data_IF_704494033343
#
_entry.id   IF_704494033343
#
_cell.length_a   1.000
_cell.length_b   1.000
_cell.length_c   1.000
_cell.angle_alpha   90.00
_cell.angle_beta   90.00
_cell.angle_gamma   90.00
#
_symmetry.space_group_name_H-M   'P 1'
#
loop_
_entity.id
_entity.type
_entity.pdbx_description
1 polymer ?
#
# COMPACT_ATOMS: atom_id res chain seq x y z
N UNK A 1 4.67 -3.48 -10.85
CA UNK A 1 6.06 -3.27 -9.41
C UNK A 1 4.58 -2.35 -8.74
N UNK A 2 5.72 -2.23 -7.87
CA UNK A 2 4.57 -0.86 -6.86
C UNK A 2 6.06 -0.19 -6.08
N UNK A 3 5.63 0.99 -6.38
CA UNK A 3 6.34 2.40 -5.71
C UNK A 3 5.85 3.05 -4.64
N UNK A 4 6.19 3.16 -3.56
CA UNK A 4 5.37 3.56 -2.41
C UNK A 4 6.09 5.20 -2.12
N UNK A 5 5.26 6.00 -1.39
CA UNK A 5 5.50 7.29 -1.10
C UNK A 5 4.67 8.04 0.04
N UNK A 6 5.27 8.80 0.53
CA UNK A 6 4.48 9.35 2.35
C UNK A 6 3.45 10.20 1.48
N UNK A 7 1.94 9.82 1.74
CA UNK A 7 1.06 11.07 1.40
C UNK A 7 1.26 12.54 2.23
N UNK A 8 2.36 12.59 3.37
CA UNK A 8 2.40 13.83 4.07
C UNK A 8 3.38 14.19 3.42
N UNK A 9 4.16 14.19 2.17
CA UNK A 9 4.66 14.84 1.49
C UNK A 9 4.27 16.02 0.20
N UNK A 10 2.74 15.55 0.50
CA UNK A 10 1.63 16.68 0.01
C UNK A 10 1.21 16.56 -1.63
N UNK A 11 0.34 16.80 -2.16
CA UNK A 11 -0.31 16.56 -3.45
C UNK A 11 0.15 16.89 -4.73
N UNK A 12 1.08 18.42 -4.14
CA UNK A 12 2.02 18.95 -5.04
C UNK A 12 2.98 17.84 -5.54
N UNK A 13 3.88 17.25 -4.20
CA UNK A 13 4.51 16.28 -5.11
C UNK A 13 4.17 15.41 -5.12
N UNK A 14 3.44 14.48 -4.69
CA UNK A 14 2.48 13.26 -5.21
C UNK A 14 2.58 13.73 -6.94
N UNK A 15 1.61 14.36 -6.97
CA UNK A 15 1.16 14.87 -8.72
C UNK A 15 2.61 15.02 -9.26
N UNK A 16 3.39 15.37 -9.00
CA UNK A 16 5.21 15.76 -9.74
C UNK A 16 5.76 14.59 -9.81
N UNK A 17 5.66 13.57 -9.14
CA UNK A 17 6.48 12.06 -9.30
C UNK A 17 5.52 11.29 -9.89
N UNK A 18 4.21 11.42 -9.91
CA UNK A 18 3.01 10.53 -10.97
C UNK A 18 3.16 10.88 -12.11
N UNK A 19 3.33 12.20 -12.55
CA UNK A 19 3.21 12.77 -14.00
C UNK A 19 4.93 12.37 -14.58
N UNK A 20 6.29 12.44 -13.63
CA UNK A 20 7.64 12.28 -14.10
C UNK A 20 7.20 10.44 -14.37
N UNK A 21 6.59 9.88 -13.48
CA UNK A 21 6.88 8.23 -13.80
C UNK A 21 5.76 8.08 -15.33
N UNK A 22 4.78 8.60 -15.22
CA UNK A 22 3.69 8.39 -16.73
C UNK A 22 5.13 9.13 -17.84
N UNK A 23 5.29 9.60 -17.70
CA UNK A 23 6.39 10.90 -18.60
C UNK A 23 7.69 9.77 -19.30
N UNK A 24 8.22 8.77 -18.28
CA UNK A 24 9.47 8.38 -18.51
C UNK A 24 8.77 6.63 -19.12
N UNK A 25 7.21 6.46 -18.46
CA UNK A 25 6.69 5.48 -19.40
C UNK A 25 6.68 5.41 -20.67
N UNK A 26 6.13 6.58 -20.69
CA UNK A 26 5.85 6.78 -22.38
C UNK A 26 7.25 7.27 -23.43
N UNK A 27 7.69 7.54 -22.87
CA UNK A 27 9.30 7.34 -23.20
C UNK A 27 9.54 6.43 -23.44
N UNK A 28 10.10 5.40 -22.56
CA UNK A 28 10.09 3.70 -22.87
C UNK A 28 9.28 3.07 -23.89
N UNK A 29 8.32 3.17 -23.48
CA UNK A 29 7.52 2.76 -24.76
C UNK A 29 7.25 3.33 -25.98
N UNK A 30 7.99 4.55 -26.01
CA UNK A 30 8.64 4.74 -27.49
C UNK A 30 9.69 4.46 -27.67
N UNK A 31 10.50 4.25 -27.27
CA UNK A 31 11.68 3.84 -27.53
C UNK A 31 11.86 2.40 -27.79
N UNK A 32 10.78 1.72 -27.03
CA UNK A 32 10.65 0.12 -27.18
C UNK A 32 9.83 0.00 -28.96
N UNK A 33 9.06 0.77 -29.11
CA UNK A 33 8.00 0.62 -30.56
C UNK A 33 8.80 0.86 -31.76
N UNK A 34 10.30 1.67 -31.42
CA UNK A 34 11.34 2.33 -32.24
C UNK A 34 11.86 1.00 -32.96
N UNK A 35 12.72 0.00 -31.73
CA UNK A 35 13.39 -1.05 -31.36
C UNK A 35 12.33 -2.44 -32.07
N UNK A 36 12.17 -2.21 -33.29
CA UNK A 36 11.34 -3.64 -34.04
C UNK A 36 11.66 -4.97 -33.35
N UNK A 37 13.16 -5.15 -32.76
CA UNK A 37 13.72 -6.52 -32.00
C UNK A 37 13.97 -6.69 -30.95
N UNK A 38 14.05 -5.64 -30.11
CA UNK A 38 13.87 -5.98 -28.44
C UNK A 38 12.96 -6.84 -27.48
N UNK A 39 13.51 -8.13 -27.35
CA UNK A 39 12.72 -8.59 -26.16
C UNK A 39 12.95 -8.42 -25.23
N UNK A 40 12.60 -6.96 -24.67
CA UNK A 40 12.54 -6.31 -23.72
C UNK A 40 11.71 -6.73 -22.66
N UNK A 41 11.47 -7.42 -21.51
CA UNK A 41 10.60 -8.23 -20.63
C UNK A 41 10.44 -6.42 -20.00
N UNK A 42 9.24 -5.37 -20.59
CA UNK A 42 9.09 -4.46 -19.83
C UNK A 42 7.82 -4.76 -18.85
N UNK A 43 7.97 -4.20 -17.95
CA UNK A 43 6.97 -4.67 -17.01
C UNK A 43 5.75 -4.09 -17.21
N UNK A 44 6.05 -2.61 -17.78
CA UNK A 44 4.95 -1.49 -17.44
C UNK A 44 5.30 -0.63 -16.72
N UNK A 45 4.49 0.52 -16.62
CA UNK A 45 4.73 1.39 -15.36
C UNK A 45 4.66 0.84 -14.12
N UNK A 46 5.12 1.57 -13.24
CA UNK A 46 5.29 0.97 -11.67
C UNK A 46 4.12 1.98 -11.33
N UNK A 47 3.16 1.18 -10.17
CA UNK A 47 1.73 1.49 -9.35
C UNK A 47 2.29 2.36 -8.16
N UNK A 48 1.94 3.47 -8.02
CA UNK A 48 2.12 4.32 -7.05
C UNK A 48 1.02 4.30 -6.22
N UNK A 49 1.63 4.29 -4.88
CA UNK A 49 0.98 4.03 -3.51
C UNK A 49 1.44 4.75 -2.68
N UNK A 50 0.63 5.52 -1.96
CA UNK A 50 0.24 6.37 -0.93
C UNK A 50 -0.03 5.99 0.34
N UNK A 51 1.41 6.19 0.86
CA UNK A 51 1.64 5.70 2.80
C UNK A 51 1.18 6.91 3.30
N UNK A 52 -0.29 6.45 3.93
CA UNK A 52 -1.35 7.76 4.66
C UNK A 52 -0.52 7.40 5.99
N UNK A 53 -0.93 6.77 7.32
CA UNK A 53 -1.16 6.66 8.76
C UNK A 53 0.21 5.42 8.75
N UNK A 54 1.40 5.31 9.50
CA UNK A 54 1.36 4.31 10.01
C UNK A 54 1.51 3.23 10.76
N UNK A 55 1.03 1.90 10.53
CA UNK A 55 0.50 1.31 11.07
C UNK A 55 0.78 1.04 12.54
N UNK A 56 2.00 1.59 13.57
CA UNK A 56 2.56 1.60 14.60
C UNK A 56 1.69 2.83 15.07
N UNK A 57 1.01 3.73 14.82
CA UNK A 57 0.46 5.19 15.14
C UNK A 57 -0.64 4.85 15.79
N UNK A 58 -0.70 5.50 16.99
CA UNK A 58 -2.21 5.60 17.14
C UNK A 58 -2.44 7.22 17.77
N UNK A 59 -3.63 7.79 18.37
CA UNK A 59 -3.96 8.73 18.34
C UNK A 59 -3.11 9.79 18.95
N UNK A 60 -1.93 9.69 20.03
CA UNK A 60 -1.08 9.95 21.08
C UNK A 60 -0.04 10.33 20.20
N UNK A 61 0.02 9.55 19.56
CA UNK A 61 1.52 9.81 18.14
C UNK A 61 1.14 10.83 17.50
N UNK A 62 -0.26 10.58 16.97
CA UNK A 62 -0.57 11.70 15.59
C UNK A 62 -0.44 12.96 16.45
N UNK A 63 -1.18 13.51 17.55
CA UNK A 63 -0.83 14.69 18.24
C UNK A 63 0.58 14.93 18.32
N UNK A 64 1.72 13.88 18.85
CA UNK A 64 3.10 14.38 19.04
C UNK A 64 3.23 15.14 17.74
N UNK A 65 2.90 14.72 16.35
CA UNK A 65 3.51 15.09 15.35
C UNK A 65 2.39 16.01 14.66
N UNK A 66 1.71 17.10 15.64
CA UNK A 66 0.98 17.65 14.91
C UNK A 66 -0.25 17.39 14.13
N UNK A 67 -0.48 16.48 14.26
CA UNK A 67 -2.09 15.96 13.62
C UNK A 67 -2.86 16.38 14.44
N UNK A 68 -4.44 16.72 14.23
CA UNK A 68 -5.63 16.71 14.61
C UNK A 68 -6.57 15.66 14.07
N UNK A 69 -7.16 15.04 14.89
CA UNK A 69 -8.44 14.24 14.79
C UNK A 69 -8.17 12.66 14.96
N UNK A 70 -9.01 11.69 14.78
CA UNK A 70 -8.62 10.59 14.86
C UNK A 70 -7.50 9.77 13.60
N UNK A 71 -7.13 8.85 13.84
CA UNK A 71 -5.95 7.80 13.14
C UNK A 71 -7.01 7.59 11.34
N UNK A 72 -8.58 7.48 11.71
CA UNK A 72 -9.14 7.50 10.69
C UNK A 72 -9.01 8.26 10.13
N UNK A 73 -9.45 9.20 10.34
CA UNK A 73 -9.78 11.37 10.15
C UNK A 73 -8.79 11.14 9.21
N UNK A 74 -7.47 11.32 9.76
CA UNK A 74 -5.91 11.34 8.82
C UNK A 74 -6.17 10.51 7.93
N UNK A 75 -6.40 9.15 7.79
CA UNK A 75 -6.09 8.31 6.78
C UNK A 75 -6.95 8.69 5.56
N UNK A 76 -8.07 9.29 5.89
CA UNK A 76 -9.43 9.25 4.66
C UNK A 76 -9.23 10.53 4.20
N UNK A 77 -8.74 11.40 5.13
CA UNK A 77 -8.42 12.66 4.31
C UNK A 77 -7.13 12.83 2.74
N UNK A 78 -5.75 11.78 4.08
CA UNK A 78 -4.60 11.86 3.13
C UNK A 78 -5.15 10.97 2.29
N UNK A 79 -5.53 10.05 2.21
CA UNK A 79 -6.01 8.82 0.71
C UNK A 79 -6.81 9.72 -0.15
N UNK A 80 -7.65 10.78 0.21
CA UNK A 80 -8.35 11.50 -0.62
C UNK A 80 -7.42 12.16 -1.25
N UNK A 81 -6.65 13.15 -0.48
CA UNK A 81 -5.69 14.37 -1.62
C UNK A 81 -4.84 13.35 -2.31
N UNK A 82 -4.86 12.44 -1.99
CA UNK A 82 -3.22 11.24 -2.99
C UNK A 82 -3.98 11.19 -4.18
N UNK A 83 -5.02 10.58 -4.13
CA UNK A 83 -6.06 10.22 -5.29
C UNK A 83 -6.34 10.98 -5.72
N UNK A 84 -6.81 12.75 -5.60
CA UNK A 84 -6.66 13.54 -6.64
C UNK A 84 -5.52 13.48 -7.03
N UNK A 85 -4.35 13.83 -6.45
CA UNK A 85 -3.07 13.90 -7.07
C UNK A 85 -3.22 12.25 -8.16
N UNK A 86 -3.21 11.72 -8.60
CA UNK A 86 -3.21 10.83 -9.57
C UNK A 86 -2.29 9.39 -9.56
N UNK A 87 -2.50 9.08 -7.56
CA UNK A 87 -2.15 7.52 -7.03
C UNK A 87 -2.74 6.27 -7.93
N UNK A 88 -2.31 5.41 -7.79
CA UNK A 88 -3.10 4.06 -7.80
C UNK A 88 -3.57 3.08 -7.12
N UNK A 89 -2.80 3.38 -5.65
CA UNK A 89 -3.60 3.28 -4.30
C UNK A 89 -2.89 3.58 -3.11
N UNK A 90 -3.11 3.15 -2.02
CA UNK A 90 -2.51 3.29 -0.58
C UNK A 90 -2.51 2.68 0.09
N UNK A 91 -1.81 3.08 0.95
CA UNK A 91 -0.97 1.72 1.89
C UNK A 91 -1.70 2.23 3.44
N UNK A 92 -2.42 1.20 3.92
CA UNK A 92 -3.12 1.95 5.08
C UNK A 92 -3.33 0.63 6.19
N UNK A 93 -3.58 0.43 7.16
CA UNK A 93 -3.63 -0.72 8.53
C UNK A 93 -5.18 -1.74 7.70
N UNK A 94 -5.41 -2.72 8.57
CA UNK A 94 -6.42 -3.62 8.10
C UNK A 94 -7.98 -3.09 9.04
N UNK A 95 -7.35 -2.06 9.66
CA UNK A 95 -8.73 -1.17 10.42
C UNK A 95 -9.73 0.04 9.84
N UNK A 96 -8.75 0.48 8.52
CA UNK A 96 -9.43 1.24 7.69
C UNK A 96 -9.52 0.75 6.28
N UNK A 97 -9.67 -0.17 6.11
CA UNK A 97 -9.93 -1.09 4.81
C UNK A 97 -11.54 -0.45 4.35
N UNK A 98 -12.15 -0.84 5.15
CA UNK A 98 -13.54 -0.55 4.88
C UNK A 98 -14.06 0.52 5.29
N UNK A 99 -13.27 1.16 5.44
CA UNK A 99 -13.19 3.07 5.74
C UNK A 99 -13.08 3.72 4.02
N UNK A 100 -11.72 3.05 3.99
CA UNK A 100 -11.27 3.44 1.95
C UNK A 100 -12.19 2.84 1.34
N UNK A 101 -12.50 1.15 1.18
CA UNK A 101 -13.65 0.76 0.27
C UNK A 101 -14.93 1.69 0.76
N UNK A 102 -15.23 2.06 1.61
CA UNK A 102 -16.64 2.69 1.68
C UNK A 102 -16.78 4.36 1.01
N UNK A 103 -15.63 4.77 1.27
CA UNK A 103 -15.67 6.44 0.43
C UNK A 103 -14.67 6.34 -0.70
N UNK A 104 -14.20 5.47 -1.44
CA UNK A 104 -13.16 5.51 -2.70
C UNK A 104 -13.78 4.13 -3.55
N UNK A 105 -14.14 3.05 -2.95
CA UNK A 105 -14.87 2.05 -3.48
C UNK A 105 -13.63 1.35 -4.30
N UNK A 106 -13.73 0.66 -5.69
CA UNK A 106 -12.67 -0.39 -5.99
C UNK A 106 -11.81 0.82 -6.85
N UNK A 107 -11.67 1.88 -7.17
CA UNK A 107 -11.00 2.70 -8.04
C UNK A 107 -9.86 2.95 -7.44
N UNK A 108 -9.52 3.08 -6.07
CA UNK A 108 -8.21 2.78 -5.25
C UNK A 108 -8.19 1.38 -5.21
N UNK A 109 -6.64 0.93 -4.93
CA UNK A 109 -5.94 -0.39 -4.70
C UNK A 109 -5.78 -0.08 -3.44
N UNK A 110 -5.58 -0.85 -2.49
CA UNK A 110 -5.49 -1.12 -1.10
C UNK A 110 -4.29 -2.23 -1.19
N UNK A 111 -2.91 -1.31 -0.33
CA UNK A 111 -1.88 -2.63 0.20
C UNK A 111 -2.32 -2.54 1.78
N UNK A 112 -1.75 -3.11 2.40
CA UNK A 112 -2.00 -3.64 3.96
C UNK A 112 -0.67 -4.30 4.65
N UNK A 113 -0.15 -3.56 4.86
CA UNK A 113 1.23 -4.46 5.84
C UNK A 113 0.66 -4.58 7.43
N UNK A 114 1.52 -5.32 7.86
CA UNK A 114 1.13 -5.64 9.71
C UNK A 114 0.48 -6.98 9.54
N UNK A 115 0.43 -7.93 8.65
CA UNK A 115 -0.51 -8.34 9.00
C UNK A 115 0.27 -9.93 9.19
N UNK A 116 -0.65 -10.38 9.96
CA UNK A 116 -0.11 -11.44 11.13
C UNK A 116 -0.71 -12.94 10.77
N UNK A 117 -0.44 -14.18 10.70
CA UNK A 117 -1.26 -15.34 11.57
C UNK A 117 -1.67 -15.59 12.35
N UNK A 118 -0.87 -15.23 13.09
CA UNK A 118 -1.04 -15.43 14.93
C UNK A 118 -1.53 -14.50 15.43
N UNK A 119 -2.08 -14.16 16.53
CA UNK A 119 -1.87 -12.46 16.88
C UNK A 119 -1.04 -12.91 18.42
N UNK A 120 0.73 -12.81 17.88
CA UNK A 120 1.74 -12.78 18.75
C UNK A 120 1.97 -11.73 19.62
N UNK A 121 2.78 -12.02 20.76
CA UNK A 121 3.42 -9.98 21.18
C UNK A 121 4.28 -9.67 20.03
N UNK A 122 4.15 -8.30 19.18
CA UNK A 122 4.27 -7.69 18.50
C UNK A 122 4.58 -6.35 19.08
N UNK A 123 5.20 -5.37 18.39
CA UNK A 123 5.27 -3.96 18.47
C UNK A 123 3.79 -3.50 17.75
N UNK A 124 3.22 -3.98 16.88
CA UNK A 124 2.12 -3.48 16.40
C UNK A 124 0.43 -3.80 16.99
N UNK A 125 0.46 -2.17 16.82
CA UNK A 125 -0.88 -2.22 17.70
C UNK A 125 -2.13 -2.60 16.73
N UNK A 126 -2.20 -2.57 15.17
CA UNK A 126 -3.20 -3.23 14.72
C UNK A 126 -3.20 -3.55 13.36
N UNK A 127 -3.27 -5.30 13.84
CA UNK A 127 -2.69 -6.63 13.18
C UNK A 127 -3.91 -7.45 12.55
N UNK A 128 -3.82 -7.45 11.62
CA UNK A 128 -4.48 -7.94 10.98
C UNK A 128 -4.26 -9.45 10.43
N UNK A 129 -5.28 -10.71 9.98
CA UNK A 129 -5.01 -11.75 9.39
C UNK A 129 -4.61 -12.05 7.42
N UNK A 130 -4.50 -12.57 6.92
CA UNK A 130 -4.31 -12.70 5.11
C UNK A 130 -5.69 -12.59 5.08
N UNK A 131 -6.17 -13.65 5.76
CA UNK A 131 -8.03 -13.63 5.07
C UNK A 131 -8.74 -12.75 5.81
N UNK A 132 -8.77 -11.98 6.54
CA UNK A 132 -9.60 -10.75 6.83
C UNK A 132 -9.51 -9.41 5.94
N UNK A 133 -7.79 -9.66 5.85
CA UNK A 133 -6.92 -8.58 4.68
C UNK A 133 -7.91 -8.43 3.71
N UNK A 134 -7.81 -9.63 2.84
CA UNK A 134 -8.52 -10.00 1.45
C UNK A 134 -10.39 -10.17 1.71
N UNK A 135 -10.78 -10.62 2.78
CA UNK A 135 -12.12 -10.22 3.05
C UNK A 135 -12.66 -8.89 3.11
N UNK A 136 -11.75 -7.98 3.74
CA UNK A 136 -12.25 -6.65 3.68
C UNK A 136 -12.62 -5.74 2.69
N UNK A 137 -11.29 -6.33 1.56
CA UNK A 137 -11.07 -6.08 0.57
C UNK A 137 -9.72 -5.09 0.09
N UNK A 138 -8.90 -5.82 0.86
CA UNK A 138 -7.49 -5.37 0.47
C UNK A 138 -7.04 -5.92 -0.72
N UNK A 139 -6.43 -5.43 -1.75
CA UNK A 139 -5.91 -5.64 -3.50
C UNK A 139 -4.34 -6.06 -2.87
N UNK A 140 -3.62 -5.89 -2.01
CA UNK A 140 -1.87 -6.43 -1.58
C UNK A 140 -2.09 -6.55 -0.14
N UNK A 141 -1.35 -7.75 0.30
CA UNK A 141 -0.52 -7.15 1.94
C UNK A 141 0.59 -7.49 1.36
N UNK A 142 1.67 -7.48 2.66
CA UNK A 142 2.61 -7.01 2.84
C UNK A 142 3.08 -8.41 4.07
N UNK A 143 3.79 -9.49 3.91
CA UNK A 143 4.53 -10.02 4.56
C UNK A 143 5.84 -10.08 5.30
N UNK A 144 5.78 -8.98 5.86
CA UNK A 144 7.42 -8.39 6.51
C UNK A 144 7.77 -9.60 7.77
N UNK A 145 7.76 -9.72 9.33
CA UNK A 145 8.45 -10.42 9.80
C UNK A 145 7.38 -11.84 9.81
N UNK A 146 6.22 -11.87 9.71
CA UNK A 146 5.47 -12.95 9.28
C UNK A 146 6.03 -14.20 8.59
N UNK A 147 6.71 -13.62 7.70
CA UNK A 147 7.60 -14.26 6.56
C UNK A 147 9.08 -14.51 7.03
N UNK A 148 9.80 -13.60 7.72
CA UNK A 148 11.39 -13.41 7.58
C UNK A 148 11.53 -13.96 8.59
N UNK A 149 11.05 -13.94 9.67
CA UNK A 149 11.47 -14.09 11.12
C UNK A 149 11.71 -15.28 11.26
N UNK A 150 10.93 -16.69 10.17
CA UNK A 150 10.92 -18.10 10.19
C UNK A 150 12.27 -18.24 9.68
N UNK A 151 13.08 -19.87 9.95
CA UNK A 151 13.68 -20.50 9.30
C UNK A 151 13.44 -21.04 8.06
N UNK A 152 12.10 -21.81 7.95
CA UNK A 152 11.66 -22.29 6.61
C UNK A 152 10.61 -21.30 5.99
N UNK A 153 11.29 -20.49 5.32
CA UNK A 153 10.57 -19.62 4.74
C UNK A 153 9.55 -20.02 3.90
N UNK A 154 9.75 -21.10 3.19
CA UNK A 154 8.97 -22.03 2.29
C UNK A 154 7.48 -22.43 2.87
N UNK A 155 7.71 -23.35 4.27
CA UNK A 155 6.98 -24.16 4.30
C UNK A 155 5.97 -22.46 5.47
N UNK A 156 6.45 -21.65 6.09
CA UNK A 156 5.69 -20.62 6.58
C UNK A 156 4.79 -19.75 5.50
N UNK A 157 5.11 -19.53 4.11
CA UNK A 157 4.70 -19.04 3.05
C UNK A 157 3.49 -20.13 2.60
N UNK A 158 3.71 -21.55 2.32
CA UNK A 158 2.64 -22.74 2.36
C UNK A 158 2.00 -22.58 3.02
N UNK A 159 1.97 -22.12 4.56
CA UNK A 159 0.91 -21.78 5.97
C UNK A 159 -0.18 -20.53 5.47
N UNK A 160 0.21 -19.90 5.26
CA UNK A 160 -0.20 -18.88 4.85
C UNK A 160 -1.14 -18.62 3.51
N UNK A 161 -0.54 -19.08 2.51
CA UNK A 161 -1.23 -19.79 1.36
C UNK A 161 -2.54 -20.10 1.88
N UNK A 162 -2.56 -21.59 2.64
CA UNK A 162 -3.90 -22.50 3.11
C UNK A 162 -4.72 -21.58 4.25
N UNK A 163 -3.80 -20.24 4.84
CA UNK A 163 -4.88 -20.10 5.80
C UNK A 163 -5.92 -18.67 5.11
N UNK A 164 -5.81 -18.91 3.43
CA UNK A 164 -6.70 -18.18 2.40
C UNK A 164 -7.82 -19.12 1.95
N UNK A 165 -7.59 -19.80 2.23
CA UNK A 165 -8.81 -20.68 2.15
C UNK A 165 -9.59 -21.28 3.39
#
# INVERSE_FOLDING_TARGET
KIFTMHCLAGPKAISSVVTKINDLNNEIVHELKLEKNSHTNYGGRPEIFGVTILTSFDNAELVSIGLKGTVEDNVLRLAESAIEAGIDGVVCSGHEIESIRKNFGTKVKILVPGVRLDSSDDDQKRIITPKEAFTLGADYIVLGRTLTSYEDKKVRYDSILKSLD
#
